data_IF_582957969171
#
_entry.id   IF_582957969171
#
_cell.length_a   1.000
_cell.length_b   1.000
_cell.length_c   1.000
_cell.angle_alpha   90.00
_cell.angle_beta   90.00
_cell.angle_gamma   90.00
#
_symmetry.space_group_name_H-M   'P 1'
#
loop_
_entity.id
_entity.type
_entity.pdbx_description
1 polymer ?
#
# COMPACT_ATOMS: atom_id res chain seq x y z
N UNK A 1 16.01 -15.46 3.73
CA UNK A 1 15.86 -14.23 4.66
C UNK A 1 16.08 -13.06 3.76
N UNK A 2 14.91 -12.16 3.72
CA UNK A 2 14.68 -11.10 3.14
C UNK A 2 15.57 -9.88 3.54
N UNK A 3 16.17 -9.42 2.53
CA UNK A 3 17.41 -8.05 3.31
C UNK A 3 16.06 -6.50 3.62
N UNK A 4 16.19 -6.10 4.71
CA UNK A 4 15.67 -4.67 5.08
C UNK A 4 16.05 -3.28 3.98
N UNK A 5 16.73 -3.31 3.17
CA UNK A 5 17.18 -2.63 1.91
C UNK A 5 16.28 -3.04 1.05
N UNK A 6 16.16 -4.17 0.82
CA UNK A 6 14.57 -4.56 -0.18
C UNK A 6 13.15 -4.16 -0.26
N UNK A 7 12.90 -3.97 1.22
CA UNK A 7 11.68 -3.93 1.95
C UNK A 7 11.40 -2.91 2.75
N UNK A 8 12.28 -1.93 2.94
CA UNK A 8 12.08 -0.58 4.22
C UNK A 8 10.82 -0.60 5.05
N UNK A 9 10.02 -0.73 4.07
CA UNK A 9 8.76 -0.62 4.78
C UNK A 9 7.68 -1.27 5.43
N UNK A 10 8.20 -2.87 5.42
CA UNK A 10 7.60 -3.66 6.05
C UNK A 10 7.70 -3.41 7.34
N UNK A 11 8.24 -2.85 7.91
CA UNK A 11 8.73 -2.49 9.33
C UNK A 11 8.88 -1.23 9.62
N UNK A 12 8.24 -0.31 9.14
CA UNK A 12 7.80 1.31 9.35
C UNK A 12 6.29 0.93 9.75
N UNK A 13 6.19 1.46 10.83
CA UNK A 13 4.82 1.58 11.48
C UNK A 13 4.40 2.87 11.04
N UNK A 14 4.84 4.22 10.89
CA UNK A 14 4.28 5.42 10.44
C UNK A 14 4.08 5.54 8.78
N UNK A 15 4.35 4.06 8.04
CA UNK A 15 3.88 4.43 7.10
C UNK A 15 3.09 3.14 6.75
N UNK A 16 2.44 2.99 7.66
CA UNK A 16 1.53 2.13 7.61
C UNK A 16 1.68 0.30 7.53
N UNK A 17 3.55 0.03 7.24
CA UNK A 17 3.73 -1.07 6.94
C UNK A 17 4.00 -0.89 5.28
N UNK A 18 3.36 0.00 4.36
CA UNK A 18 3.46 -0.12 3.04
C UNK A 18 2.26 -0.36 3.10
N UNK A 19 1.32 -0.46 3.90
CA UNK A 19 -0.47 -0.29 3.23
C UNK A 19 -0.88 0.83 2.74
N UNK A 20 -1.60 0.95 1.74
CA UNK A 20 -2.12 2.47 1.04
C UNK A 20 -3.82 1.70 1.12
N UNK A 21 -4.15 1.08 1.52
CA UNK A 21 -5.70 1.43 1.26
C UNK A 21 -6.37 -0.01 2.40
N UNK A 22 -6.94 0.37 3.51
CA UNK A 22 -7.93 -1.04 4.06
C UNK A 22 -9.38 -1.45 3.21
N UNK A 23 -9.96 -2.18 3.57
CA UNK A 23 -11.20 -3.49 2.95
C UNK A 23 -11.94 -3.31 4.33
N UNK A 24 -13.05 -3.38 4.37
CA UNK A 24 -14.09 -2.93 5.64
C UNK A 24 -14.47 -4.68 5.85
N UNK A 25 -14.74 -5.00 6.62
CA UNK A 25 -15.62 -6.29 6.76
C UNK A 25 -16.48 -6.64 7.38
N UNK A 26 -17.13 -7.18 6.25
CA UNK A 26 -16.35 -8.55 5.80
C UNK A 26 -16.21 -8.74 4.34
N UNK A 27 -15.75 -7.33 3.67
CA UNK A 27 -15.49 -7.42 2.45
C UNK A 27 -14.21 -8.08 2.36
N UNK A 28 -13.92 -8.83 0.69
CA UNK A 28 -12.74 -9.37 0.36
C UNK A 28 -12.46 -8.47 -0.58
N UNK A 29 -11.29 -8.99 -1.29
CA UNK A 29 -10.44 -8.19 -2.55
C UNK A 29 -9.51 -8.06 -2.34
N UNK A 30 -8.90 -6.87 -3.28
CA UNK A 30 -7.32 -6.25 -3.70
C UNK A 30 -7.17 -5.81 -2.45
N UNK A 31 -5.70 -5.66 -2.28
CA UNK A 31 -4.73 -4.73 -1.42
C UNK A 31 -3.94 -4.28 -1.84
N UNK A 32 -3.58 -3.36 -2.26
CA UNK A 32 -2.00 -2.54 -2.81
C UNK A 32 -1.08 -2.54 -1.48
N UNK A 33 0.31 -2.54 -1.71
CA UNK A 33 1.43 -2.63 -0.52
C UNK A 33 2.51 -2.20 -1.50
N UNK A 34 3.06 -1.17 -1.56
CA UNK A 34 4.11 -0.45 -1.24
C UNK A 34 5.48 -1.40 -0.49
N UNK A 35 6.70 -1.53 -1.29
CA UNK A 35 7.52 -2.76 -0.96
C UNK A 35 8.92 -1.69 -0.53
N UNK A 36 8.76 -0.28 -1.78
CA UNK A 36 9.75 0.75 -1.54
C UNK A 36 9.44 2.46 -1.38
N UNK A 37 9.86 3.24 -0.55
CA UNK A 37 9.36 4.27 -0.29
C UNK A 37 8.61 5.39 -1.74
N UNK A 38 9.72 4.62 -3.11
CA UNK A 38 9.25 5.54 -4.12
C UNK A 38 7.76 4.95 -4.85
N UNK A 39 7.91 3.75 -4.41
CA UNK A 39 6.57 2.72 -4.99
C UNK A 39 5.65 3.40 -4.18
N UNK A 40 5.67 3.33 -2.93
CA UNK A 40 4.52 4.13 -1.87
C UNK A 40 3.95 5.07 -2.06
N UNK A 41 4.85 6.58 -2.23
CA UNK A 41 4.83 7.46 -2.16
C UNK A 41 3.63 7.88 -3.22
N UNK A 42 4.48 6.83 -4.57
CA UNK A 42 3.75 7.06 -6.05
C UNK A 42 2.40 6.52 -5.59
N UNK A 43 2.04 5.06 -5.43
CA UNK A 43 0.91 5.04 -4.94
C UNK A 43 -0.14 5.28 -4.33
N UNK A 44 0.41 5.69 -3.04
CA UNK A 44 0.03 7.29 -2.44
C UNK A 44 -0.93 8.60 -3.07
N UNK A 45 0.02 8.91 -3.81
CA UNK A 45 -0.38 9.94 -4.42
C UNK A 45 -1.26 9.63 -5.51
N UNK A 46 -1.21 8.75 -6.26
CA UNK A 46 -2.70 7.95 -7.38
C UNK A 46 -3.70 8.01 -5.95
N UNK A 47 -4.00 7.40 -4.91
CA UNK A 47 -4.76 7.41 -4.45
C UNK A 47 -5.34 8.83 -3.66
N UNK A 48 -4.61 9.45 -3.57
CA UNK A 48 -4.67 11.44 -2.93
C UNK A 48 -5.47 11.79 -3.78
N UNK A 49 -4.88 11.71 -5.47
CA UNK A 49 -5.56 12.29 -6.34
C UNK A 49 -6.41 11.77 -7.04
N UNK A 50 -7.03 10.82 -6.60
CA UNK A 50 -8.46 9.88 -7.66
C UNK A 50 -7.82 9.20 -8.57
N UNK A 51 -6.44 9.05 -9.08
CA UNK A 51 -5.95 8.09 -10.07
C UNK A 51 -6.09 6.92 -9.64
N UNK A 52 -6.34 6.25 -8.55
CA UNK A 52 -6.33 5.04 -7.95
C UNK A 52 -8.13 4.73 -8.66
N UNK A 53 -8.24 3.53 -10.03
CA UNK A 53 -9.39 3.15 -9.91
C UNK A 53 -9.32 1.66 -9.15
N UNK A 54 -10.84 1.73 -8.28
CA UNK A 54 -10.97 0.49 -7.64
C UNK A 54 -12.53 -0.33 -7.77
N UNK A 55 -12.33 -1.07 -8.65
CA UNK A 55 -13.58 -1.98 -8.86
C UNK A 55 -13.68 -2.78 -8.06
N UNK A 56 -15.04 -3.13 -7.52
CA UNK A 56 -15.68 -4.04 -6.72
C UNK A 56 -16.69 -4.69 -7.18
N UNK A 57 -16.90 -6.16 -7.23
CA UNK A 57 -18.68 -7.03 -7.63
C UNK A 57 -19.56 -6.60 -6.43
#
# INVERSE_FOLDING_TARGET
IYSWQEYPLLFSEVHQYGIIHRLDVPSSGLILVGKTFGGYFTLRWQQDTYDLGRHYL
#
